data_IF_264500868517
#
_entry.id   IF_264500868517
#
_cell.length_a   1.000
_cell.length_b   1.000
_cell.length_c   1.000
_cell.angle_alpha   90.00
_cell.angle_beta   90.00
_cell.angle_gamma   90.00
#
_symmetry.space_group_name_H-M   'P 1'
#
loop_
_entity.id
_entity.type
_entity.pdbx_description
1 polymer ?
#
# COMPACT_ATOMS: atom_id res chain seq x y z
N UNK A 1 12.40 -48.62 68.20
CA UNK A 1 10.70 -47.80 68.21
C UNK A 1 10.95 -46.46 67.66
N UNK A 2 10.46 -46.64 66.17
CA UNK A 2 9.56 -46.56 65.35
C UNK A 2 8.98 -44.73 65.44
N UNK A 3 9.66 -44.56 64.21
CA UNK A 3 8.67 -43.16 63.35
C UNK A 3 7.72 -41.82 64.04
N UNK A 4 8.02 -40.34 63.80
CA UNK A 4 7.18 -40.25 62.57
C UNK A 4 8.45 -38.77 62.24
N UNK A 5 8.90 -38.38 61.19
CA UNK A 5 8.33 -37.11 60.69
C UNK A 5 7.90 -37.62 59.17
N UNK A 6 6.62 -36.21 59.16
CA UNK A 6 5.97 -36.27 58.26
C UNK A 6 5.31 -34.81 58.11
N UNK A 7 6.06 -34.03 56.94
CA UNK A 7 6.07 -32.63 56.63
C UNK A 7 5.42 -33.08 55.41
N UNK A 8 3.87 -32.23 56.14
CA UNK A 8 3.09 -31.87 54.91
C UNK A 8 2.75 -31.42 53.69
N UNK A 9 3.55 -31.58 52.51
CA UNK A 9 3.33 -30.73 51.02
C UNK A 9 2.05 -30.98 50.64
N UNK A 10 1.68 -29.87 50.37
CA UNK A 10 0.22 -29.50 49.81
C UNK A 10 0.27 -29.39 48.63
N UNK A 11 0.42 -30.12 47.36
CA UNK A 11 0.88 -29.46 46.36
C UNK A 11 -0.49 -29.00 45.05
N UNK A 12 -0.38 -27.82 45.44
CA UNK A 12 -2.19 -27.18 44.26
C UNK A 12 -1.82 -27.31 42.77
N UNK A 13 -2.16 -28.12 41.85
CA UNK A 13 -2.41 -28.91 40.55
C UNK A 13 -3.29 -27.50 40.35
N UNK A 14 -2.62 -26.38 39.10
CA UNK A 14 -2.97 -25.18 38.94
C UNK A 14 -3.30 -26.21 37.37
N UNK A 15 -5.08 -26.38 36.95
CA UNK A 15 -5.36 -26.71 35.34
C UNK A 15 -5.08 -25.30 35.00
N UNK A 16 -3.95 -25.52 33.89
CA UNK A 16 -4.50 -24.57 33.19
C UNK A 16 -5.35 -24.88 31.92
N UNK A 17 -6.59 -23.95 31.79
CA UNK A 17 -7.72 -24.41 30.66
C UNK A 17 -6.82 -23.51 29.54
N UNK A 18 -6.55 -24.13 28.49
CA UNK A 18 -6.31 -23.94 27.19
C UNK A 18 -7.45 -23.40 26.84
N UNK A 19 -7.70 -22.26 26.24
CA UNK A 19 -8.78 -21.24 25.53
C UNK A 19 -8.91 -21.80 24.09
N UNK A 20 -9.80 -21.90 23.33
CA UNK A 20 -9.53 -22.06 22.17
C UNK A 20 -9.17 -20.94 21.40
N UNK A 21 -8.25 -20.77 20.48
CA UNK A 21 -7.44 -20.11 19.78
C UNK A 21 -8.66 -19.59 18.68
N UNK A 22 -9.19 -18.63 18.47
CA UNK A 22 -10.06 -18.32 17.31
C UNK A 22 -8.75 -17.93 15.97
N UNK A 23 -8.65 -18.96 15.53
CA UNK A 23 -7.91 -18.53 14.20
C UNK A 23 -8.80 -17.76 13.27
N UNK A 24 -8.79 -16.23 12.90
CA UNK A 24 -9.40 -15.87 11.88
C UNK A 24 -9.02 -16.71 10.35
N UNK A 25 -10.33 -17.21 9.99
CA UNK A 25 -10.37 -18.04 8.76
C UNK A 25 -9.81 -16.70 8.06
N UNK A 26 -8.97 -17.16 7.37
CA UNK A 26 -8.57 -15.81 5.90
C UNK A 26 -9.19 -16.78 4.53
N UNK A 27 -10.29 -15.93 4.55
CA UNK A 27 -11.33 -15.87 3.58
C UNK A 27 -10.16 -15.53 1.79
N UNK A 28 -9.60 -16.61 1.43
CA UNK A 28 -8.71 -16.33 0.26
C UNK A 28 -9.55 -15.08 -1.01
N UNK A 29 -9.84 -13.66 -0.67
CA UNK A 29 -10.77 -13.12 -1.32
C UNK A 29 -9.50 -13.14 -3.27
N UNK A 30 -9.92 -13.71 -3.98
CA UNK A 30 -9.55 -12.61 -5.26
C UNK A 30 -9.49 -11.09 -5.47
N UNK A 31 -8.31 -10.43 -5.19
CA UNK A 31 -8.18 -9.41 -5.50
C UNK A 31 -8.58 -9.31 -7.06
N UNK A 32 -9.41 -8.36 -6.88
CA UNK A 32 -9.16 -7.57 -8.71
C UNK A 32 -8.25 -6.24 -8.77
N UNK A 33 -6.80 -7.17 -9.63
CA UNK A 33 -5.88 -6.60 -10.11
C UNK A 33 -6.02 -5.77 -11.29
N UNK A 34 -6.13 -4.73 -11.61
CA UNK A 34 -5.93 -3.78 -12.41
C UNK A 34 -4.99 -3.15 -12.47
N UNK A 35 -4.09 -3.40 -13.78
CA UNK A 35 -2.72 -2.47 -14.15
C UNK A 35 -2.86 -2.17 -15.62
N UNK A 36 -3.30 -0.95 -15.70
CA UNK A 36 -3.22 -0.13 -16.87
C UNK A 36 -2.60 0.48 -17.35
N UNK A 37 -1.11 0.58 -16.23
CA UNK A 37 -0.14 1.13 -16.47
C UNK A 37 1.54 0.55 -17.37
N UNK A 38 2.74 0.62 -18.00
CA UNK A 38 3.82 0.19 -17.68
C UNK A 38 4.26 0.33 -16.86
N UNK A 39 6.19 -0.18 -16.95
CA UNK A 39 6.98 0.49 -16.29
C UNK A 39 7.39 1.47 -16.07
N UNK A 40 8.02 1.89 -14.80
CA UNK A 40 7.59 3.10 -14.32
C UNK A 40 9.33 3.85 -13.89
N UNK A 41 9.78 5.27 -13.91
CA UNK A 41 10.76 5.79 -13.32
C UNK A 41 10.52 5.84 -12.10
N UNK A 42 11.65 6.34 -11.12
CA UNK A 42 11.28 6.66 -9.43
C UNK A 42 12.32 7.75 -9.45
N UNK A 43 11.72 8.65 -8.68
CA UNK A 43 12.37 9.91 -8.31
C UNK A 43 12.42 10.11 -6.55
N UNK A 44 13.45 9.66 -5.69
CA UNK A 44 13.60 9.76 -4.77
C UNK A 44 13.22 11.04 -3.78
N UNK A 45 12.01 11.05 -3.76
CA UNK A 45 11.56 12.53 -2.40
C UNK A 45 11.81 12.37 -0.85
N UNK A 46 11.91 11.36 -0.60
CA UNK A 46 11.71 11.28 0.83
C UNK A 46 12.45 12.04 1.73
N UNK A 47 12.03 12.77 2.90
CA UNK A 47 12.05 13.80 3.69
C UNK A 47 11.74 13.70 5.18
N UNK A 48 12.17 14.37 6.06
CA UNK A 48 11.17 14.59 7.09
C UNK A 48 9.83 14.91 7.13
N UNK A 49 9.39 16.12 6.07
CA UNK A 49 8.24 16.60 5.41
C UNK A 49 7.53 15.41 4.89
N UNK A 50 7.87 14.02 4.46
CA UNK A 50 7.42 12.92 3.70
C UNK A 50 6.02 12.07 4.96
N UNK A 51 5.21 11.65 4.10
CA UNK A 51 4.58 10.87 4.71
C UNK A 51 4.74 9.40 5.25
N UNK A 52 3.83 9.10 5.97
CA UNK A 52 4.19 8.07 7.07
C UNK A 52 4.14 6.75 5.80
N UNK A 53 5.15 5.64 5.94
CA UNK A 53 5.10 4.01 5.47
C UNK A 53 3.81 3.47 5.83
N UNK A 54 3.60 3.38 7.16
CA UNK A 54 2.60 2.85 7.44
C UNK A 54 1.12 3.42 6.86
N UNK A 55 0.87 4.27 6.55
CA UNK A 55 -0.28 4.97 6.27
C UNK A 55 -0.31 5.15 4.41
N UNK A 56 0.82 5.33 3.89
CA UNK A 56 0.88 4.34 2.19
C UNK A 56 0.35 2.83 1.81
N UNK A 57 0.74 2.50 3.11
CA UNK A 57 0.74 0.51 2.95
C UNK A 57 -0.68 0.54 3.38
N UNK A 58 -1.46 1.53 4.19
CA UNK A 58 -2.97 1.32 4.52
C UNK A 58 -3.60 1.61 2.88
N UNK A 59 -3.19 2.74 2.39
CA UNK A 59 -3.44 3.29 0.62
C UNK A 59 -3.75 1.55 0.06
N UNK A 60 -2.74 1.41 0.17
CA UNK A 60 -2.37 -0.38 -0.71
C UNK A 60 -3.47 -1.28 -0.39
N UNK A 61 -3.59 -1.42 0.84
CA UNK A 61 -4.84 -2.32 1.22
C UNK A 61 -5.97 -1.97 1.10
N UNK A 62 -6.53 -0.40 1.36
CA UNK A 62 -7.54 -0.07 1.15
C UNK A 62 -8.27 -0.39 -0.26
N UNK A 63 -7.09 0.00 -1.88
CA UNK A 63 -7.78 -0.44 -2.62
C UNK A 63 -7.14 -1.57 -3.13
N UNK A 64 -6.91 -2.68 -2.43
CA UNK A 64 -6.24 -4.07 -2.86
C UNK A 64 -8.09 -5.22 -3.53
N UNK A 65 -9.04 -4.36 -3.26
CA UNK A 65 -10.22 -4.95 -4.01
C UNK A 65 -10.50 -4.70 -5.42
N UNK A 66 -9.56 -3.64 -6.12
CA UNK A 66 -9.95 -3.37 -7.52
C UNK A 66 -10.18 -1.73 -7.36
N UNK A 67 -10.28 -0.93 -8.66
CA UNK A 67 -10.23 0.21 -8.56
C UNK A 67 -9.32 0.85 -9.81
N UNK A 68 -9.82 1.66 -10.99
CA UNK A 68 -9.68 2.23 -11.58
C UNK A 68 -10.07 3.91 -11.76
N UNK A 69 -9.01 5.01 -11.59
CA UNK A 69 -8.79 6.20 -12.08
C UNK A 69 -8.64 6.67 -13.58
N UNK A 70 -9.15 7.56 -13.62
CA UNK A 70 -9.59 8.60 -15.21
C UNK A 70 -8.61 9.66 -14.86
N UNK A 71 -7.44 9.51 -15.23
CA UNK A 71 -6.53 11.29 -15.15
C UNK A 71 -6.67 11.49 -16.61
N UNK A 72 -7.33 13.15 -16.73
CA UNK A 72 -6.77 14.09 -17.72
C UNK A 72 -5.27 14.02 -17.91
N UNK A 73 -4.84 13.68 -19.45
CA UNK A 73 -3.55 14.05 -19.76
C UNK A 73 -3.13 15.91 -19.64
N UNK A 74 -3.98 16.75 -19.32
CA UNK A 74 -3.85 18.14 -19.74
C UNK A 74 -2.79 18.82 -18.59
N UNK A 75 -2.10 17.65 -18.02
CA UNK A 75 -1.34 18.56 -17.11
C UNK A 75 -1.92 18.91 -15.43
N UNK A 76 -3.42 18.83 -14.92
CA UNK A 76 -3.37 19.30 -14.12
C UNK A 76 -3.18 17.90 -13.15
N UNK A 77 -2.85 18.11 -11.77
CA UNK A 77 -2.64 17.49 -10.89
C UNK A 77 -3.94 16.63 -10.16
N UNK A 78 -4.03 15.55 -10.03
CA UNK A 78 -5.49 15.14 -9.36
C UNK A 78 -4.58 14.04 -8.61
N UNK A 79 -5.16 14.58 -6.98
CA UNK A 79 -5.30 13.15 -6.18
C UNK A 79 -6.42 12.12 -6.42
N UNK A 80 -5.67 11.20 -6.34
CA UNK A 80 -6.26 9.96 -6.60
C UNK A 80 -6.96 9.27 -5.27
N UNK A 81 -5.80 8.35 -4.34
CA UNK A 81 -6.04 8.14 -3.00
C UNK A 81 -5.51 8.76 -2.55
N UNK A 82 -6.43 8.56 -0.90
CA UNK A 82 -5.51 9.38 0.52
C UNK A 82 -5.95 8.42 1.62
N UNK A 83 -4.95 7.86 2.46
CA UNK A 83 -5.25 7.93 3.55
C UNK A 83 -3.88 8.03 5.00
N UNK A 84 -4.61 8.96 6.35
CA UNK A 84 -3.93 9.30 7.41
C UNK A 84 -3.07 10.62 6.56
N UNK A 85 -1.20 10.41 6.50
CA UNK A 85 -0.58 11.45 5.85
C UNK A 85 -0.58 11.43 4.45
N UNK A 86 -0.45 9.85 4.09
CA UNK A 86 -0.01 9.50 2.45
C UNK A 86 -1.23 9.92 1.76
N UNK A 87 -1.11 10.83 0.32
CA UNK A 87 -1.60 10.69 -0.80
C UNK A 87 -0.50 10.43 -2.04
N UNK A 88 -1.36 9.86 -2.37
CA UNK A 88 -1.11 9.29 -4.36
C UNK A 88 -2.01 10.39 -5.37
N UNK A 89 -1.20 11.16 -6.05
CA UNK A 89 -1.51 11.56 -7.01
C UNK A 89 -0.88 11.63 -8.52
N UNK A 90 -2.00 11.67 -9.61
CA UNK A 90 -1.03 11.68 -11.09
C UNK A 90 -1.76 13.01 -11.62
N UNK A 91 -0.80 13.05 -13.33
CA UNK A 91 -0.98 14.43 -14.10
C UNK A 91 -0.15 13.77 -15.35
N UNK A 92 -1.12 14.31 -16.48
CA UNK A 92 -0.38 14.05 -18.01
C UNK A 92 1.01 14.76 -17.75
N UNK A 93 2.15 13.86 -18.29
CA UNK A 93 3.50 14.22 -18.70
C UNK A 93 3.47 15.22 -19.49
N UNK A 94 2.77 15.46 -20.50
CA UNK A 94 2.94 16.76 -20.95
C UNK A 94 1.03 17.22 -21.63
N UNK A 95 1.09 17.74 -22.51
CA UNK A 95 -0.24 18.74 -23.03
C UNK A 95 -0.75 17.79 -24.17
N UNK A 96 -1.06 16.69 -23.96
CA UNK A 96 -2.19 15.88 -24.82
C UNK A 96 -3.63 16.22 -24.50
N UNK A 97 -5.08 16.43 -25.08
CA UNK A 97 -6.05 16.71 -24.20
C UNK A 97 -6.53 14.96 -24.55
N UNK A 98 -6.15 14.07 -24.26
CA UNK A 98 -6.29 12.55 -24.20
C UNK A 98 -6.71 12.24 -22.40
N UNK A 99 -7.04 11.52 -22.03
CA UNK A 99 -6.76 10.71 -20.70
C UNK A 99 -6.32 9.29 -20.50
N UNK A 100 -5.72 8.98 -19.41
CA UNK A 100 -5.33 7.73 -19.34
C UNK A 100 -5.88 7.12 -18.18
N UNK A 101 -5.75 5.62 -17.66
CA UNK A 101 -6.47 5.04 -16.72
C UNK A 101 -5.22 4.50 -15.89
N UNK A 102 -5.81 4.21 -15.00
CA UNK A 102 -4.38 3.85 -13.59
C UNK A 102 -5.01 3.09 -12.76
N UNK A 103 -4.80 2.09 -12.69
CA UNK A 103 -5.49 0.80 -11.97
C UNK A 103 -5.28 0.72 -10.78
N UNK A 104 -5.34 0.10 -9.56
CA UNK A 104 -5.36 0.00 -8.46
C UNK A 104 -3.85 -0.81 -7.95
N UNK A 105 -3.45 -1.70 -9.35
CA UNK A 105 -2.29 -2.36 -8.97
C UNK A 105 -1.13 -1.36 -9.35
N UNK A 106 -1.45 -0.47 -10.48
CA UNK A 106 -0.15 0.10 -10.26
C UNK A 106 0.10 1.13 -9.48
N UNK A 107 -0.78 1.78 -8.89
CA UNK A 107 -0.90 2.10 -7.53
C UNK A 107 -0.53 1.52 -6.50
N UNK A 108 -0.88 0.04 -6.38
CA UNK A 108 -0.23 -0.62 -5.20
C UNK A 108 1.34 -0.60 -5.45
N UNK A 109 1.75 -1.18 -6.80
CA UNK A 109 3.39 -1.45 -6.84
C UNK A 109 4.01 0.12 -6.84
N UNK A 110 3.89 0.70 -7.40
CA UNK A 110 4.27 2.17 -7.12
C UNK A 110 4.76 2.69 -5.39
N UNK A 111 3.62 2.42 -4.89
CA UNK A 111 3.49 2.36 -3.49
C UNK A 111 4.72 1.78 -2.52
N UNK A 112 4.63 -0.32 -3.19
CA UNK A 112 5.15 -0.82 -2.40
C UNK A 112 6.29 -0.85 -3.35
N UNK A 113 7.25 -0.32 -4.45
CA UNK A 113 8.60 -0.17 -5.26
C UNK A 113 9.11 0.94 -4.44
N UNK A 114 8.30 2.01 -4.22
CA UNK A 114 8.84 3.19 -3.66
C UNK A 114 9.49 2.89 -2.38
N UNK A 115 8.23 2.83 -1.78
CA UNK A 115 9.10 2.23 0.12
C UNK A 115 10.58 1.61 0.07
N UNK A 116 10.29 0.16 -0.41
CA UNK A 116 11.36 -0.73 -0.76
C UNK A 116 12.97 0.07 -1.14
N UNK A 117 12.55 1.13 -2.20
CA UNK A 117 14.07 1.37 -2.88
C UNK A 117 14.11 2.83 -1.90
N UNK A 118 12.98 3.45 -1.26
CA UNK A 118 13.27 5.11 -0.48
C UNK A 118 12.81 5.16 0.70
N UNK A 119 12.53 4.22 1.62
CA UNK A 119 11.93 4.45 2.95
C UNK A 119 12.84 4.83 3.45
N UNK A 120 12.93 6.13 4.38
CA UNK A 120 13.55 6.58 5.48
C UNK A 120 13.21 7.07 6.71
N UNK A 121 13.73 6.92 7.75
CA UNK A 121 13.04 6.72 8.99
C UNK A 121 11.12 6.43 9.40
N UNK A 122 10.90 6.07 8.99
CA UNK A 122 9.28 5.17 8.42
C UNK A 122 8.98 6.24 7.13
N UNK A 123 9.15 7.12 6.59
CA UNK A 123 8.99 7.95 6.27
C UNK A 123 8.95 7.51 4.70
N UNK A 124 8.27 7.93 3.67
CA UNK A 124 8.51 7.89 2.34
C UNK A 124 8.15 8.54 1.51
N UNK A 125 8.92 9.39 0.00
CA UNK A 125 8.39 10.38 -0.46
C UNK A 125 8.86 10.06 -2.05
N UNK A 126 8.37 9.27 -3.35
CA UNK A 126 8.55 9.19 -4.38
C UNK A 126 7.90 10.02 -5.50
N UNK A 127 8.74 10.15 -6.47
CA UNK A 127 8.01 10.79 -8.06
C UNK A 127 7.87 10.05 -9.10
N UNK A 128 7.76 10.05 -10.32
CA UNK A 128 8.09 9.03 -11.40
C UNK A 128 6.82 9.36 -12.56
N UNK A 129 7.56 8.89 -13.66
CA UNK A 129 6.73 8.59 -14.91
C UNK A 129 6.36 7.36 -15.21
N UNK A 130 5.29 6.91 -15.58
CA UNK A 130 4.89 5.97 -16.23
C UNK A 130 3.78 5.95 -17.70
N UNK A 131 4.10 5.24 -18.45
CA UNK A 131 3.15 4.97 -19.80
C UNK A 131 2.14 4.57 -19.34
N UNK A 132 0.83 5.13 -19.82
CA UNK A 132 -0.71 4.65 -19.15
C UNK A 132 -1.74 4.45 -20.74
N UNK A 133 -2.85 3.20 -20.37
CA UNK A 133 -3.36 2.99 -20.95
C UNK A 133 -4.19 4.08 -21.72
N UNK A 134 -4.01 4.59 -22.54
CA UNK A 134 -5.65 5.68 -23.36
C UNK A 134 -6.41 5.53 -23.18
N UNK A 135 -7.68 5.57 -23.65
CA UNK A 135 -9.23 5.97 -23.47
C UNK A 135 -9.32 4.86 -24.63
N UNK A 136 -8.32 5.18 -25.80
CA UNK A 136 -8.58 4.17 -27.40
C UNK A 136 -7.72 2.57 -26.82
N UNK A 137 -7.46 2.75 -25.24
CA UNK A 137 -6.67 1.05 -25.14
C UNK A 137 -5.66 0.56 -25.55
N UNK A 138 -5.02 1.53 -25.83
CA UNK A 138 -3.27 1.43 -25.59
C UNK A 138 -2.75 1.69 -24.76
N UNK A 139 -1.71 0.52 -24.14
CA UNK A 139 -0.95 0.84 -22.84
C UNK A 139 0.28 1.64 -23.49
N UNK A 140 0.87 2.28 -22.94
CA UNK A 140 1.52 3.52 -23.39
C UNK A 140 1.45 4.18 -24.22
N UNK A 141 -0.15 4.54 -23.83
CA UNK A 141 -0.69 5.73 -25.58
C UNK A 141 -0.75 7.04 -24.85
N UNK A 142 -0.43 7.48 -23.40
CA UNK A 142 -0.70 8.51 -22.68
C UNK A 142 0.50 8.69 -21.65
N UNK A 143 1.73 9.16 -21.27
CA UNK A 143 2.77 9.70 -20.00
C UNK A 143 2.06 9.92 -18.97
N UNK A 144 1.99 9.78 -17.98
CA UNK A 144 1.37 10.06 -16.63
C UNK A 144 2.64 10.36 -15.99
N UNK A 145 2.47 11.67 -15.41
CA UNK A 145 3.77 12.07 -13.78
C UNK A 145 2.79 11.36 -12.50
N UNK A 146 3.16 10.81 -11.42
CA UNK A 146 3.29 10.25 -10.48
C UNK A 146 3.76 10.65 -9.02
N UNK A 147 2.93 10.70 -7.74
CA UNK A 147 3.89 11.18 -6.92
C UNK A 147 2.89 10.98 -5.89
N UNK A 148 3.80 10.54 -4.61
CA UNK A 148 3.78 9.96 -3.40
C UNK A 148 4.42 11.04 -1.99
N UNK A 149 3.24 12.06 -1.76
CA UNK A 149 3.19 13.29 -0.93
C UNK A 149 2.58 13.74 0.52
N UNK A 150 2.99 14.14 1.21
CA UNK A 150 2.34 14.61 2.92
C UNK A 150 1.18 15.75 1.73
N UNK A 151 -0.20 15.39 2.91
CA UNK A 151 -1.13 16.18 2.97
C UNK A 151 -1.26 17.34 3.98
#
# INVERSE_FOLDING_TARGET
MLVNTSLLTLLMAAFSAASPITEPSSTLTKRKSVNDCGDSTFENHSSSGSPLVADCQQIARNIAGGGTWTVGAGGEHHQLVQFGTCAFGAQGAGSSMNAAHIGNQDIIDLINDSIARFQWEGKVGAAGVMGCQSLTGLVGGVDMRWGIYHT
#
